data_IF_821672992119
#
_entry.id   IF_821672992119
#
_cell.length_a   1.000
_cell.length_b   1.000
_cell.length_c   1.000
_cell.angle_alpha   90.00
_cell.angle_beta   90.00
_cell.angle_gamma   90.00
#
_symmetry.space_group_name_H-M   'P 1'
#
loop_
_entity.id
_entity.type
_entity.pdbx_description
1 polymer ?
#
# COMPACT_ATOMS: atom_id res chain seq x y z
N UNK A 1 25.49 -14.08 25.17
CA UNK A 1 25.59 -13.14 25.68
C UNK A 1 25.11 -12.26 24.56
N UNK A 2 24.39 -11.50 24.30
CA UNK A 2 23.79 -10.85 22.88
C UNK A 2 24.73 -9.54 22.53
N UNK A 3 24.90 -9.57 22.03
CA UNK A 3 26.18 -8.75 20.94
C UNK A 3 25.55 -7.34 20.68
N UNK A 4 26.34 -6.18 21.08
CA UNK A 4 25.40 -5.13 20.56
C UNK A 4 25.72 -4.41 19.86
N UNK A 5 25.37 -5.18 18.10
CA UNK A 5 25.56 -4.86 16.70
C UNK A 5 23.90 -4.91 16.89
N UNK A 6 23.50 -4.12 16.68
CA UNK A 6 21.84 -4.63 16.38
C UNK A 6 21.97 -4.20 14.83
N UNK A 7 21.84 -5.03 14.19
CA UNK A 7 21.62 -4.27 12.34
C UNK A 7 20.31 -4.35 12.40
N UNK A 8 19.68 -2.94 12.12
CA UNK A 8 18.38 -2.70 12.10
C UNK A 8 17.94 -3.34 10.28
N UNK A 9 17.37 -4.23 10.37
CA UNK A 9 16.79 -4.12 9.12
C UNK A 9 15.62 -3.59 8.21
N UNK A 10 16.36 -2.48 7.16
CA UNK A 10 14.54 -1.83 6.50
C UNK A 10 13.67 -3.49 5.91
N UNK A 11 12.61 -2.59 5.78
CA UNK A 11 11.49 -3.14 5.41
C UNK A 11 11.36 -3.78 3.80
N UNK A 12 10.61 -4.46 3.67
CA UNK A 12 10.73 -5.38 2.25
C UNK A 12 9.09 -5.14 1.68
N UNK A 13 8.58 -5.09 0.59
CA UNK A 13 7.64 -5.14 0.41
C UNK A 13 7.36 -6.19 -0.64
N UNK A 14 6.44 -6.88 -0.76
CA UNK A 14 6.05 -8.00 -1.55
C UNK A 14 5.17 -7.19 -2.76
N UNK A 15 5.77 -7.06 -4.26
CA UNK A 15 4.91 -6.15 -4.97
C UNK A 15 3.79 -6.42 -5.25
N UNK A 16 3.15 -5.09 -5.25
CA UNK A 16 1.80 -4.77 -5.04
C UNK A 16 1.35 -4.90 -6.49
N UNK A 17 -0.11 -5.64 -6.76
CA UNK A 17 -0.52 -5.60 -8.01
C UNK A 17 -2.71 -5.64 -7.86
N UNK A 18 -2.47 -4.64 -8.82
CA UNK A 18 -4.30 -5.23 -8.60
C UNK A 18 -4.76 -6.24 -9.27
N UNK A 19 -3.72 -7.04 -9.93
CA UNK A 19 -4.55 -8.61 -10.00
C UNK A 19 -5.20 -8.72 -11.37
N UNK A 20 -5.62 -7.60 -11.98
CA UNK A 20 -5.78 -7.06 -13.31
C UNK A 20 -5.35 -5.62 -14.43
N UNK A 21 -5.68 -6.13 -15.58
CA UNK A 21 -4.90 -5.10 -16.22
C UNK A 21 -5.84 -4.01 -16.50
N UNK A 22 -7.18 -4.27 -16.63
CA UNK A 22 -8.05 -2.98 -16.30
C UNK A 22 -9.22 -3.49 -15.96
N UNK A 23 -10.39 -2.45 -15.26
CA UNK A 23 -11.17 -2.41 -14.28
C UNK A 23 -12.40 -1.98 -15.19
N UNK A 24 -13.19 -2.22 -15.09
CA UNK A 24 -14.49 -1.46 -15.42
C UNK A 24 -15.71 -0.66 -14.23
N UNK A 25 -15.74 0.33 -14.63
CA UNK A 25 -16.68 1.30 -13.46
C UNK A 25 -17.53 0.57 -12.60
N UNK A 26 -17.37 0.78 -11.46
CA UNK A 26 -18.57 0.04 -10.72
C UNK A 26 -17.75 -1.01 -10.32
N UNK A 27 -17.24 -1.28 -10.46
CA UNK A 27 -16.24 -2.95 -10.13
C UNK A 27 -15.65 -2.42 -8.69
N UNK A 28 -15.11 -3.39 -7.99
CA UNK A 28 -14.78 -2.95 -6.63
C UNK A 28 -13.57 -4.03 -6.70
N UNK A 29 -11.99 -3.17 -6.23
CA UNK A 29 -10.67 -3.56 -6.24
C UNK A 29 -10.10 -3.73 -5.09
N UNK A 30 -9.12 -4.31 -5.04
CA UNK A 30 -8.20 -4.39 -3.55
C UNK A 30 -6.90 -4.16 -3.84
N UNK A 31 -5.98 -3.64 -3.04
CA UNK A 31 -4.58 -3.57 -3.29
C UNK A 31 -4.17 -3.79 -2.20
N UNK A 32 -3.12 -5.15 -1.75
CA UNK A 32 -2.70 -5.51 -0.34
C UNK A 32 -1.22 -5.15 -0.34
N UNK A 33 -0.59 -4.55 0.63
CA UNK A 33 0.49 -4.47 0.62
C UNK A 33 1.34 -5.07 2.11
N UNK A 34 1.90 -5.90 1.96
CA UNK A 34 2.79 -6.37 2.71
C UNK A 34 3.93 -6.80 2.89
N UNK A 35 4.23 -6.35 3.91
CA UNK A 35 5.76 -6.40 4.57
C UNK A 35 6.26 -7.72 4.51
N UNK A 36 7.05 -7.99 3.55
CA UNK A 36 7.95 -9.42 3.92
C UNK A 36 8.95 -9.81 5.34
N UNK A 37 10.04 -8.51 5.29
CA UNK A 37 10.86 -8.66 5.93
C UNK A 37 11.11 -6.90 6.81
N UNK A 38 11.47 -6.64 7.46
CA UNK A 38 12.05 -5.55 8.38
C UNK A 38 11.57 -5.66 10.05
N UNK A 39 12.49 -4.95 10.73
CA UNK A 39 12.51 -4.55 12.21
C UNK A 39 11.31 -3.46 12.30
N UNK A 40 10.18 -4.28 13.24
CA UNK A 40 9.12 -3.78 13.87
C UNK A 40 9.77 -2.02 14.93
N UNK A 41 8.68 -1.52 15.11
CA UNK A 41 8.00 -1.08 14.37
C UNK A 41 8.09 -0.65 13.01
N UNK A 42 6.77 -1.07 12.29
CA UNK A 42 7.13 -0.36 10.39
C UNK A 42 5.76 0.13 10.65
N UNK A 43 5.64 1.13 9.60
CA UNK A 43 4.18 2.23 9.53
C UNK A 43 4.30 1.94 8.20
N UNK A 44 3.38 1.79 7.49
CA UNK A 44 2.44 1.40 6.22
C UNK A 44 1.46 2.70 5.71
N UNK A 45 2.00 3.37 5.05
CA UNK A 45 1.47 4.50 4.32
C UNK A 45 0.92 4.16 3.01
N UNK A 46 -0.36 4.63 2.65
CA UNK A 46 -0.84 5.11 0.59
C UNK A 46 -0.67 6.47 0.37
N UNK A 47 -0.10 6.41 -1.08
CA UNK A 47 -0.13 7.58 -1.37
C UNK A 47 -1.00 6.99 -3.13
N UNK A 48 -1.78 8.80 -3.82
CA UNK A 48 -2.19 8.66 -4.78
C UNK A 48 -2.06 9.56 -5.85
N UNK A 49 -1.05 9.72 -6.75
CA UNK A 49 -0.48 10.48 -6.91
C UNK A 49 0.01 11.55 -6.37
N UNK A 50 0.90 10.65 -5.69
CA UNK A 50 1.81 11.29 -4.57
C UNK A 50 1.40 12.52 -3.29
N UNK A 51 -0.01 12.40 -2.98
CA UNK A 51 -0.66 12.55 -2.08
C UNK A 51 -1.25 11.36 -1.08
N UNK A 52 -0.86 11.53 0.61
CA UNK A 52 -0.94 10.75 1.23
C UNK A 52 -3.23 10.41 0.99
N UNK A 53 -3.03 9.13 1.35
CA UNK A 53 -4.64 8.36 1.62
C UNK A 53 -4.93 8.53 2.93
N UNK A 54 -5.90 8.51 3.86
CA UNK A 54 -6.12 8.56 4.83
C UNK A 54 -7.35 7.59 5.07
N UNK A 55 -7.54 6.85 6.14
CA UNK A 55 -8.62 5.79 6.16
C UNK A 55 -10.00 6.58 5.87
N UNK A 56 -10.66 7.87 6.15
CA UNK A 56 -11.67 8.52 5.98
C UNK A 56 -11.59 9.32 4.55
N UNK A 57 -10.75 8.71 3.39
CA UNK A 57 -10.98 9.47 2.07
C UNK A 57 -12.63 9.82 1.80
N UNK A 58 -12.98 10.81 1.34
CA UNK A 58 -13.96 11.15 0.65
C UNK A 58 -14.55 10.57 -0.73
N UNK A 59 -13.26 10.11 -1.63
CA UNK A 59 -13.38 9.47 -3.01
C UNK A 59 -13.64 7.77 -2.71
N UNK A 60 -14.03 7.60 -1.49
CA UNK A 60 -14.39 6.04 -2.00
C UNK A 60 -13.41 4.85 -1.98
N UNK A 61 -12.09 5.37 -1.21
CA UNK A 61 -10.96 4.64 -1.27
C UNK A 61 -10.76 4.63 0.78
N UNK A 62 -10.24 3.06 0.44
CA UNK A 62 -10.55 3.16 2.45
C UNK A 62 -9.56 2.25 2.24
N UNK A 63 -8.84 2.37 3.66
CA UNK A 63 -7.46 1.57 3.68
C UNK A 63 -7.46 1.04 5.12
N UNK A 64 -6.94 0.00 5.41
CA UNK A 64 -6.67 -0.67 6.80
C UNK A 64 -5.62 -1.61 7.30
N UNK A 65 -5.71 -1.54 8.20
CA UNK A 65 -3.92 -2.13 8.46
C UNK A 65 -4.48 -3.53 9.19
N UNK A 66 -3.55 -4.56 8.92
CA UNK A 66 -4.15 -5.72 9.59
C UNK A 66 -2.51 -6.44 10.06
N UNK A 67 -2.82 -6.28 11.60
CA UNK A 67 -1.55 -5.80 11.99
C UNK A 67 -0.06 -5.17 11.92
N UNK A 68 1.03 -5.52 12.12
CA UNK A 68 2.00 -4.46 11.93
C UNK A 68 2.38 -4.11 10.55
N UNK A 69 2.20 -5.17 9.87
CA UNK A 69 2.81 -5.74 8.08
C UNK A 69 2.20 -5.77 7.09
N UNK A 70 0.64 -5.44 7.32
CA UNK A 70 -0.15 -5.81 6.66
C UNK A 70 -1.13 -4.94 5.86
N UNK A 71 -1.38 -3.98 4.85
CA UNK A 71 -2.47 -2.85 4.94
C UNK A 71 -3.03 -2.91 3.26
N UNK A 72 -4.63 -2.95 3.53
CA UNK A 72 -5.44 -3.11 2.47
C UNK A 72 -5.74 -1.96 2.14
N UNK A 73 -5.67 -1.44 0.42
CA UNK A 73 -6.56 -0.36 -0.19
C UNK A 73 -7.58 -0.89 -0.90
N UNK A 74 -8.80 -0.52 -0.40
CA UNK A 74 -9.79 -0.58 -0.77
C UNK A 74 -10.88 0.28 -1.61
N UNK A 75 -11.38 0.49 -3.16
CA UNK A 75 -11.94 0.70 -3.86
C UNK A 75 -12.98 0.29 -4.19
N UNK A 76 -14.43 1.10 -3.35
CA UNK A 76 -15.86 -0.40 -3.47
C UNK A 76 -16.45 -0.24 -4.70
N UNK A 77 -16.11 0.98 -5.56
CA UNK A 77 -16.93 1.57 -6.73
C UNK A 77 -15.90 2.24 -7.72
N UNK A 78 -15.29 1.77 -8.50
CA UNK A 78 -14.43 2.21 -9.45
C UNK A 78 -15.06 3.01 -10.34
N UNK A 79 -14.55 4.50 -10.24
CA UNK A 79 -14.51 4.86 -11.15
C UNK A 79 -13.23 5.85 -11.92
N UNK A 80 -13.37 6.47 -13.12
CA UNK A 80 -12.33 7.36 -13.96
C UNK A 80 -11.31 8.31 -13.19
N UNK A 81 -12.06 8.96 -11.84
CA UNK A 81 -11.17 9.86 -11.41
C UNK A 81 -10.17 8.71 -10.10
N UNK A 82 -10.28 7.49 -9.96
CA UNK A 82 -9.47 6.53 -9.52
C UNK A 82 -8.27 6.16 -10.16
N UNK A 83 -8.48 6.68 -11.55
CA UNK A 83 -7.38 5.96 -12.08
C UNK A 83 -5.78 7.03 -11.82
N UNK A 84 -5.06 5.86 -11.80
CA UNK A 84 -3.43 6.47 -11.59
C UNK A 84 -2.19 5.11 -11.01
N UNK A 85 -1.48 6.57 -10.68
CA UNK A 85 -0.33 5.17 -9.41
C UNK A 85 -0.63 5.52 -8.52
N UNK A 86 -1.18 4.29 -7.66
CA UNK A 86 -0.69 4.02 -5.66
C UNK A 86 -0.19 2.97 -5.48
N UNK A 87 0.66 4.00 -4.68
CA UNK A 87 1.56 3.45 -3.43
C UNK A 87 1.76 3.14 -2.19
N UNK A 88 2.33 2.25 -2.13
CA UNK A 88 2.72 1.45 -0.53
C UNK A 88 4.06 2.22 -0.23
N UNK A 89 4.10 2.57 0.76
CA UNK A 89 5.33 2.78 1.75
C UNK A 89 5.12 2.52 2.78
N UNK A 90 6.60 1.27 3.15
CA UNK A 90 6.52 1.36 4.29
C UNK A 90 8.27 1.64 4.87
N UNK A 91 7.98 1.63 6.21
CA UNK A 91 9.02 2.52 7.26
C UNK A 91 9.21 2.32 8.47
N UNK A 92 10.05 2.11 8.62
CA UNK A 92 10.83 1.42 9.91
C UNK A 92 11.91 2.34 10.35
N UNK A 93 12.85 2.46 11.55
CA UNK A 93 13.87 2.97 12.08
C UNK A 93 15.46 2.64 11.20
N UNK A 94 15.51 1.32 10.45
CA UNK A 94 16.46 1.07 9.21
C UNK A 94 16.11 1.73 8.06
N UNK A 95 14.90 2.25 7.73
CA UNK A 95 14.74 2.80 5.92
C UNK A 95 13.38 2.18 5.58
N UNK A 96 13.16 2.55 4.44
CA UNK A 96 12.17 2.34 3.70
C UNK A 96 12.12 1.99 2.55
N UNK A 97 10.84 1.34 2.04
CA UNK A 97 10.56 0.54 0.69
C UNK A 97 9.23 0.67 0.62
N UNK A 98 9.09 1.20 -1.04
CA UNK A 98 7.98 1.63 -1.87
C UNK A 98 7.39 0.23 -3.07
N UNK A 99 6.75 0.09 -2.98
CA UNK A 99 6.00 -0.08 -4.63
C UNK A 99 4.50 0.30 -4.73
N UNK A 100 4.77 0.42 -6.30
CA UNK A 100 3.44 1.05 -6.80
C UNK A 100 2.35 0.18 -7.57
N UNK A 101 1.46 0.58 -7.89
CA UNK A 101 0.12 -0.19 -9.18
C UNK A 101 -0.36 0.88 -9.89
N UNK A 102 -0.77 0.72 -11.10
CA UNK A 102 -1.62 1.69 -11.70
C UNK A 102 -3.12 0.93 -11.78
N UNK A 103 -3.56 1.88 -11.42
CA UNK A 103 -5.14 1.38 -11.74
C UNK A 103 -5.67 2.05 -13.55
N UNK A 104 -6.17 0.96 -13.90
CA UNK A 104 -6.79 1.42 -15.09
C UNK A 104 -7.62 1.51 -15.78
N UNK A 105 -8.73 2.01 -15.55
CA UNK A 105 -10.30 2.03 -15.90
C UNK A 105 -10.72 2.14 -17.25
N UNK A 106 -11.35 1.13 -17.93
CA UNK A 106 -12.34 1.01 -18.87
C UNK A 106 -13.28 2.41 -18.97
N UNK A 107 -12.96 2.54 -20.53
CA UNK A 107 -14.03 3.71 -20.91
C UNK A 107 -12.66 5.14 -21.23
#
# INVERSE_FOLDING_TARGET
MKLFFSFSEPPKIVPISFGQEIFDESSQTTLVCTVSAGDEPVVITWSFHGNNISSDSADGIMTNNFGSKTSILMIQSVSHGHRGIYTCLAKNNAGSATSSAELRVNG
#
